data_IF_900960059964
#
_entry.id   IF_900960059964
#
_cell.length_a   1.000
_cell.length_b   1.000
_cell.length_c   1.000
_cell.angle_alpha   90.00
_cell.angle_beta   90.00
_cell.angle_gamma   90.00
#
_symmetry.space_group_name_H-M   'P 1'
#
loop_
_entity.id
_entity.type
_entity.pdbx_description
1 polymer ?
#
# COMPACT_ATOMS: atom_id res chain seq x y z
N UNK A 1 11.38 10.04 -6.13
CA UNK A 1 11.51 8.89 -6.89
C UNK A 1 10.31 7.81 -5.94
N UNK A 2 9.67 7.14 -7.18
CA UNK A 2 8.51 6.42 -6.98
C UNK A 2 8.27 4.83 -6.97
N UNK A 3 8.07 4.43 -5.71
CA UNK A 3 8.19 2.84 -5.76
C UNK A 3 6.74 2.37 -6.10
N UNK A 4 6.91 1.41 -6.82
CA UNK A 4 5.54 0.64 -7.64
C UNK A 4 4.72 -0.58 -6.52
N UNK A 5 4.03 -0.64 -6.35
CA UNK A 5 3.35 -1.86 -6.38
C UNK A 5 3.70 -2.68 -6.91
N UNK A 6 3.56 -4.13 -6.48
CA UNK A 6 3.79 -5.34 -7.11
C UNK A 6 2.24 -5.31 -8.11
N UNK A 7 3.20 -6.21 -9.18
CA UNK A 7 2.04 -6.51 -10.03
C UNK A 7 0.54 -7.59 -9.37
N UNK A 8 1.03 -8.36 -8.71
CA UNK A 8 0.14 -9.46 -8.16
C UNK A 8 -0.56 -8.46 -7.28
N UNK A 9 -0.37 -7.78 -6.08
CA UNK A 9 -1.02 -6.88 -5.39
C UNK A 9 -1.87 -5.63 -6.01
N UNK A 10 -1.76 -5.22 -7.18
CA UNK A 10 -2.80 -4.39 -8.06
C UNK A 10 -3.83 -5.15 -8.43
N UNK A 11 -3.99 -6.78 -9.22
CA UNK A 11 -4.34 -7.55 -9.98
C UNK A 11 -4.96 -7.73 -8.89
N UNK A 12 -4.56 -8.08 -7.37
CA UNK A 12 -5.78 -8.58 -6.14
C UNK A 12 -6.67 -7.03 -5.96
N UNK A 13 -6.23 -6.49 -6.17
CA UNK A 13 -7.11 -4.82 -5.72
C UNK A 13 -7.77 -5.00 -6.98
N UNK A 14 -7.84 -4.73 -7.59
CA UNK A 14 -9.12 -5.24 -8.81
C UNK A 14 -9.97 -6.19 -8.99
N UNK A 15 -9.43 -7.63 -8.46
CA UNK A 15 -10.36 -8.43 -8.31
C UNK A 15 -10.82 -8.23 -7.11
N UNK A 16 -10.51 -7.76 -6.43
CA UNK A 16 -11.29 -7.40 -5.12
C UNK A 16 -12.56 -6.77 -5.12
N UNK A 17 -12.27 -5.56 -6.02
CA UNK A 17 -13.28 -4.56 -6.68
C UNK A 17 -14.42 -5.11 -6.98
N UNK A 18 -14.42 -6.52 -8.10
CA UNK A 18 -14.66 -7.21 -9.13
C UNK A 18 -15.76 -8.00 -8.60
N UNK A 19 -14.94 -8.41 -7.68
CA UNK A 19 -15.72 -9.60 -6.51
C UNK A 19 -16.99 -8.72 -6.06
N UNK A 20 -16.30 -7.58 -5.11
CA UNK A 20 -17.49 -6.76 -4.30
C UNK A 20 -18.82 -6.33 -5.11
N UNK A 21 -18.86 -5.87 -6.46
CA UNK A 21 -19.31 -5.60 -7.27
C UNK A 21 -20.72 -6.64 -7.71
N UNK A 22 -20.23 -7.79 -8.10
CA UNK A 22 -20.67 -8.99 -8.72
C UNK A 22 -21.79 -9.24 -7.50
N UNK A 23 -20.96 -9.42 -6.04
CA UNK A 23 -21.56 -9.30 -4.71
C UNK A 23 -23.14 -8.12 -4.91
N UNK A 24 -23.14 -7.44 -5.13
CA UNK A 24 -24.17 -6.51 -5.09
C UNK A 24 -24.41 -6.61 -5.64
N UNK A 25 -24.59 -7.21 -7.16
CA UNK A 25 -25.43 -6.92 -8.26
C UNK A 25 -26.56 -8.81 -7.64
N UNK A 26 -25.71 -9.68 -7.72
CA UNK A 26 -26.38 -11.01 -6.85
C UNK A 26 -27.32 -10.78 -6.12
N UNK A 27 -27.41 -9.47 -5.54
CA UNK A 27 -27.87 -9.50 -3.99
C UNK A 27 -28.87 -8.38 -4.40
N UNK A 28 -29.15 -7.82 -5.08
CA UNK A 28 -29.91 -6.87 -5.83
C UNK A 28 -31.12 -7.79 -6.62
N UNK A 29 -30.63 -8.71 -7.50
CA UNK A 29 -31.32 -9.92 -8.41
C UNK A 29 -31.70 -10.78 -7.65
N UNK A 30 -31.36 -11.48 -6.50
CA UNK A 30 -32.03 -12.33 -5.96
C UNK A 30 -32.62 -11.81 -4.55
N UNK A 31 -32.67 -10.60 -4.27
CA UNK A 31 -33.18 -10.11 -3.14
C UNK A 31 -34.89 -9.76 -3.85
N UNK A 32 -35.72 -9.86 -3.02
CA UNK A 32 -36.92 -9.34 -3.00
C UNK A 32 -37.17 -8.09 -2.18
N UNK A 33 -36.39 -7.73 -1.31
CA UNK A 33 -36.72 -6.76 -0.65
C UNK A 33 -35.41 -5.46 -1.13
N UNK A 34 -35.38 -4.40 -0.59
CA UNK A 34 -34.57 -3.21 -1.11
C UNK A 34 -33.70 -3.24 0.60
N UNK A 35 -32.11 -3.66 0.40
CA UNK A 35 -31.69 -4.22 1.73
C UNK A 35 -30.42 -3.03 1.48
N UNK A 36 -30.54 -1.59 2.59
CA UNK A 36 -29.40 -0.72 2.93
C UNK A 36 -28.16 -1.50 2.48
N UNK A 37 -27.70 -2.62 3.36
CA UNK A 37 -26.88 -3.22 3.64
C UNK A 37 -25.85 -4.03 2.08
N UNK A 38 -26.53 -3.48 1.00
CA UNK A 38 -26.67 -4.35 -0.05
C UNK A 38 -25.55 -3.28 -0.60
N UNK A 39 -25.74 -1.71 -0.20
CA UNK A 39 -25.05 -0.70 -1.12
C UNK A 39 -23.66 -0.67 -0.26
N UNK A 40 -23.09 -0.88 0.86
CA UNK A 40 -21.91 -1.38 1.68
C UNK A 40 -21.09 -2.02 0.87
N UNK A 41 -21.50 -2.91 -0.30
CA UNK A 41 -20.55 -3.95 -1.13
C UNK A 41 -20.29 -3.08 -2.09
N UNK A 42 -20.96 -2.64 -2.71
CA UNK A 42 -20.91 -1.53 -3.89
C UNK A 42 -19.86 -0.56 -3.40
N UNK A 43 -20.13 0.39 -2.45
CA UNK A 43 -19.14 1.20 -1.60
C UNK A 43 -17.91 0.30 -1.37
N UNK A 44 -17.77 -0.90 -1.02
CA UNK A 44 -16.22 -1.41 -0.50
C UNK A 44 -16.13 -1.74 -2.49
N UNK A 45 -16.65 -2.23 -3.31
CA UNK A 45 -16.27 -2.31 -4.88
C UNK A 45 -15.59 -1.26 -5.49
N UNK A 46 -16.38 0.19 -5.31
CA UNK A 46 -15.38 1.21 -5.64
C UNK A 46 -14.66 1.94 -5.18
N UNK A 47 -14.38 1.48 -3.46
CA UNK A 47 -13.29 1.89 -2.94
C UNK A 47 -11.99 1.31 -3.61
N UNK A 48 -12.23 -0.18 -3.92
CA UNK A 48 -11.07 -1.02 -3.96
C UNK A 48 -10.16 -0.63 -5.68
N UNK A 49 -11.64 -0.47 -6.45
CA UNK A 49 -11.15 0.09 -8.20
C UNK A 49 -10.83 1.56 -8.05
N UNK A 50 -11.51 2.20 -7.17
CA UNK A 50 -10.63 3.55 -7.21
C UNK A 50 -9.14 3.83 -6.45
N UNK A 51 -8.68 2.72 -5.48
CA UNK A 51 -7.23 2.51 -5.14
C UNK A 51 -6.70 1.88 -6.26
N UNK A 52 -7.18 1.08 -6.96
CA UNK A 52 -5.93 0.42 -8.32
C UNK A 52 -5.59 1.28 -9.15
N UNK A 53 -6.69 2.01 -9.21
CA UNK A 53 -6.95 3.33 -10.51
C UNK A 53 -5.65 4.45 -10.21
N UNK A 54 -5.74 5.12 -8.46
CA UNK A 54 -5.12 6.07 -8.41
C UNK A 54 -3.73 5.65 -7.79
N UNK A 55 -3.89 4.71 -7.04
CA UNK A 55 -2.83 4.23 -6.40
C UNK A 55 -2.11 3.17 -6.80
N UNK A 56 -0.97 3.90 -7.53
CA UNK A 56 -0.09 2.93 -8.06
C UNK A 56 1.56 2.95 -7.76
N UNK A 57 1.58 3.41 -6.54
CA UNK A 57 2.86 3.77 -6.22
C UNK A 57 2.36 4.12 -4.45
N UNK A 58 3.39 2.59 -4.11
CA UNK A 58 3.54 2.29 -2.89
C UNK A 58 4.41 3.18 -1.56
N UNK A 59 4.87 3.60 -2.26
CA UNK A 59 6.17 4.73 -1.44
C UNK A 59 6.36 6.09 -2.90
N UNK A 60 6.84 6.86 -2.52
CA UNK A 60 7.32 8.23 -2.64
C UNK A 60 8.19 8.78 -1.84
N UNK A 61 9.75 8.97 -2.37
CA UNK A 61 10.84 9.46 -1.61
C UNK A 61 11.32 11.03 -2.70
N UNK A 62 10.31 11.86 -2.29
CA UNK A 62 10.98 13.81 -2.81
C UNK A 62 11.73 14.36 -1.12
N UNK A 63 12.70 14.96 -1.81
CA UNK A 63 12.91 16.26 -0.50
C UNK A 63 13.15 15.66 0.76
N UNK A 64 14.11 14.33 0.23
CA UNK A 64 14.33 13.59 1.97
C UNK A 64 13.15 12.96 2.99
N UNK A 65 11.94 13.28 2.29
CA UNK A 65 10.99 12.50 3.06
C UNK A 65 10.56 11.34 2.19
N UNK A 66 10.21 10.18 3.15
CA UNK A 66 9.49 9.05 2.34
C UNK A 66 8.32 8.58 3.17
N UNK A 67 7.37 8.55 2.01
CA UNK A 67 5.46 8.83 2.46
C UNK A 67 5.29 7.24 1.96
N UNK A 68 4.60 6.80 2.65
CA UNK A 68 3.54 5.35 2.25
C UNK A 68 2.07 6.10 1.50
N UNK A 69 2.01 6.00 0.56
CA UNK A 69 0.53 6.04 -0.75
C UNK A 69 -0.52 5.95 -0.48
N UNK A 70 -0.74 4.84 0.67
CA UNK A 70 -2.13 4.45 0.98
C UNK A 70 -2.86 5.28 2.46
N UNK A 71 -4.02 5.18 2.50
CA UNK A 71 -4.58 5.85 3.24
C UNK A 71 -4.38 6.19 4.41
N UNK A 72 -4.09 5.10 5.15
CA UNK A 72 -3.35 5.49 6.73
C UNK A 72 -1.71 5.40 6.47
N UNK A 73 -1.08 5.72 5.40
CA UNK A 73 -0.24 5.69 5.12
C UNK A 73 0.81 6.59 5.68
N UNK A 74 2.20 6.14 6.17
CA UNK A 74 2.75 7.31 7.31
C UNK A 74 4.15 8.08 6.48
N UNK A 75 4.32 8.96 6.96
CA UNK A 75 5.70 10.07 6.27
C UNK A 75 6.55 10.31 7.68
N UNK A 76 8.23 10.13 6.81
CA UNK A 76 8.63 10.25 8.25
C UNK A 76 10.24 11.05 7.27
N UNK A 77 10.98 11.56 7.78
CA UNK A 77 12.00 12.54 7.04
C UNK A 77 13.24 11.68 6.99
N UNK A 78 13.84 11.23 6.02
CA UNK A 78 15.07 10.38 5.70
C UNK A 78 15.78 10.59 6.90
N UNK A 79 16.41 11.75 7.01
CA UNK A 79 17.62 12.54 8.29
C UNK A 79 17.25 12.19 9.67
N UNK A 80 15.90 11.88 10.18
CA UNK A 80 15.33 11.23 11.50
C UNK A 80 15.93 9.71 11.22
N UNK A 81 15.54 9.12 10.41
CA UNK A 81 15.62 7.14 10.60
C UNK A 81 17.09 7.20 11.30
N UNK A 82 17.02 6.72 12.33
CA UNK A 82 17.75 6.24 13.59
C UNK A 82 18.03 4.94 12.89
N UNK A 83 17.76 3.84 12.97
CA UNK A 83 17.87 2.43 12.33
C UNK A 83 16.87 1.42 11.34
N UNK A 84 17.62 0.57 10.51
CA UNK A 84 16.94 0.05 9.95
C UNK A 84 16.85 -1.52 10.10
N UNK A 85 15.91 -2.12 10.10
CA UNK A 85 15.34 -3.76 10.17
C UNK A 85 15.15 -4.35 9.61
N UNK A 86 15.43 -5.33 8.57
CA UNK A 86 15.36 -6.47 7.84
C UNK A 86 14.50 -7.76 8.44
N UNK A 87 13.09 -7.70 8.82
CA UNK A 87 12.40 -8.81 9.25
C UNK A 87 11.10 -9.33 8.85
N UNK A 88 11.11 -10.64 8.79
CA UNK A 88 9.40 -11.30 8.06
C UNK A 88 9.09 -10.54 7.23
N UNK A 89 9.98 -10.48 6.27
CA UNK A 89 9.32 -9.72 4.90
C UNK A 89 9.32 -8.36 5.13
N UNK A 90 9.78 -7.53 5.80
CA UNK A 90 9.21 -6.27 5.87
C UNK A 90 10.65 -5.65 6.39
N UNK A 91 10.57 -4.13 5.74
CA UNK A 91 12.09 -3.53 6.38
C UNK A 91 11.13 -2.23 7.20
N UNK A 92 12.39 -2.27 8.70
CA UNK A 92 11.27 -0.81 9.64
C UNK A 92 12.50 -0.34 9.66
N UNK A 93 11.80 0.50 9.36
CA UNK A 93 12.09 2.04 9.56
C UNK A 93 12.21 2.76 11.39
N UNK A 94 12.96 2.70 11.63
CA UNK A 94 13.06 3.87 13.36
C UNK A 94 13.37 4.81 13.17
N UNK A 95 12.78 5.80 13.62
CA UNK A 95 13.47 6.91 14.01
C UNK A 95 12.95 7.53 16.10
N UNK A 96 13.16 8.38 16.69
CA UNK A 96 12.99 8.70 17.80
C UNK A 96 11.70 7.80 18.42
N UNK A 97 10.39 8.80 17.54
CA UNK A 97 8.91 8.71 17.57
C UNK A 97 8.39 8.10 16.88
N UNK A 98 9.04 7.56 15.81
CA UNK A 98 7.94 6.55 14.61
C UNK A 98 8.51 5.43 14.66
N UNK A 99 7.93 4.76 14.15
CA UNK A 99 8.24 3.55 13.34
C UNK A 99 7.28 3.36 11.81
N UNK A 100 7.84 2.80 10.63
CA UNK A 100 7.49 2.91 9.55
C UNK A 100 7.58 1.00 9.10
N UNK A 101 7.15 0.10 8.55
CA UNK A 101 6.80 -1.26 7.91
C UNK A 101 6.78 -0.75 6.75
N UNK A 102 7.55 -1.14 6.33
CA UNK A 102 7.82 -1.42 4.24
C UNK A 102 7.45 -2.80 4.01
N UNK A 103 6.44 -2.89 3.52
CA UNK A 103 6.05 -4.46 3.03
C UNK A 103 6.79 -4.93 2.20
N UNK A 104 7.69 -5.71 2.01
CA UNK A 104 8.66 -6.52 0.55
C UNK A 104 7.95 -6.60 -0.12
N UNK A 105 6.91 -7.98 -0.15
CA UNK A 105 5.45 -8.56 -1.15
C UNK A 105 5.36 -7.68 -1.55
N UNK A 106 4.80 -6.42 -1.42
CA UNK A 106 3.71 -5.07 -1.83
C UNK A 106 5.02 -4.74 -3.15
N UNK A 107 5.86 -4.65 -3.27
CA UNK A 107 6.58 -3.52 -3.80
C UNK A 107 7.40 -4.65 -5.18
N UNK A 108 7.39 -4.00 -6.70
CA UNK A 108 7.70 -4.68 -7.82
C UNK A 108 9.61 -4.51 -7.45
N UNK A 109 9.85 -5.72 -8.08
CA UNK A 109 11.07 -6.37 -8.16
C UNK A 109 12.28 -5.24 -8.41
N UNK A 110 11.66 -4.17 -9.69
CA UNK A 110 13.04 -3.38 -9.72
C UNK A 110 12.84 -1.87 -9.16
N UNK A 111 11.53 -1.82 -8.52
CA UNK A 111 11.29 -1.18 -7.80
C UNK A 111 12.09 -1.24 -6.14
N UNK A 112 12.13 -2.33 -5.81
CA UNK A 112 12.78 -2.96 -4.54
C UNK A 112 14.45 -2.46 -4.52
N UNK A 113 14.66 -2.83 -5.83
CA UNK A 113 16.11 -2.35 -5.74
C UNK A 113 16.77 -1.20 -5.78
N UNK A 114 16.19 -0.08 -6.48
CA UNK A 114 15.95 1.04 -6.01
C UNK A 114 15.77 1.71 -4.74
N UNK A 115 14.91 1.46 -3.96
CA UNK A 115 14.49 1.22 -2.02
C UNK A 115 15.91 1.19 -2.13
N UNK A 116 16.52 -0.13 -2.03
CA UNK A 116 17.72 -0.65 -1.01
C UNK A 116 18.51 -0.03 -1.53
N UNK A 117 18.63 0.48 -2.66
CA UNK A 117 19.91 1.44 -2.92
C UNK A 117 19.94 2.75 -2.18
N UNK A 118 18.53 3.91 -2.27
CA UNK A 118 17.86 4.88 -1.56
C UNK A 118 18.22 4.10 0.03
N UNK A 119 18.01 3.72 0.69
CA UNK A 119 18.30 3.26 2.07
C UNK A 119 19.89 2.87 2.43
N UNK A 120 20.58 2.56 1.56
CA UNK A 120 21.70 2.29 1.89
C UNK A 120 22.43 3.77 1.72
N UNK A 121 22.06 4.76 1.02
CA UNK A 121 23.09 5.66 1.14
C UNK A 121 22.29 6.30 2.90
N UNK A 122 22.10 5.98 3.26
CA UNK A 122 21.47 6.73 4.51
C UNK A 122 22.75 6.04 5.81
N UNK A 123 23.37 6.93 6.52
CA UNK A 123 24.27 6.40 7.25
C UNK A 123 23.87 6.52 8.74
N UNK A 124 23.03 4.68 8.55
CA UNK A 124 22.07 4.84 9.86
C UNK A 124 22.54 2.95 10.27
N UNK A 125 21.76 2.68 11.23
CA UNK A 125 22.65 1.12 11.77
C UNK A 125 21.59 0.13 11.05
N UNK A 126 22.13 -0.85 10.32
CA UNK A 126 21.25 -1.87 9.84
C UNK A 126 20.96 -3.34 10.98
N UNK A 127 19.92 -3.57 11.37
CA UNK A 127 20.11 -4.42 12.59
C UNK A 127 19.90 -5.93 11.21
#
# INVERSE_FOLDING_TARGET
MKILYSRKKRKYELFQGIFWILVFILGVLFSDRKNVFLYLYLIMGLIHIYLHLKVKHYLSIENNIIKQNYIFGKKINLSEIKSIKHFAGEYILRTDKRKMRIDIGSIEKSSLAELIDELKKLDVQWI
#
